data_IF_959892302546
#
_entry.id   IF_959892302546
#
_cell.length_a   1.000
_cell.length_b   1.000
_cell.length_c   1.000
_cell.angle_alpha   90.00
_cell.angle_beta   90.00
_cell.angle_gamma   90.00
#
_symmetry.space_group_name_H-M   'P 1'
#
loop_
_entity.id
_entity.type
_entity.pdbx_description
1 polymer ?
#
# COMPACT_ATOMS: atom_id res chain seq x y z
N UNK A 1 8.88 34.40 -7.57
CA UNK A 1 9.68 32.78 -8.17
C UNK A 1 9.12 32.01 -7.12
N UNK A 2 8.86 31.13 -7.83
CA UNK A 2 8.70 29.48 -7.61
C UNK A 2 9.80 29.04 -6.97
N UNK A 3 9.52 28.35 -5.77
CA UNK A 3 10.57 27.66 -4.94
C UNK A 3 10.62 26.09 -6.07
N UNK A 4 11.27 26.08 -6.94
CA UNK A 4 12.04 25.04 -7.60
C UNK A 4 12.42 23.88 -6.77
N UNK A 5 12.19 22.85 -5.72
CA UNK A 5 12.29 21.66 -5.52
C UNK A 5 12.82 21.12 -6.56
N UNK A 6 14.05 20.40 -6.64
CA UNK A 6 14.65 19.61 -8.19
C UNK A 6 13.27 18.66 -7.70
N UNK A 7 12.41 18.71 -9.30
CA UNK A 7 11.60 17.73 -9.64
C UNK A 7 12.21 16.48 -10.11
N UNK A 8 12.80 15.62 -10.03
CA UNK A 8 13.26 14.19 -10.31
C UNK A 8 11.70 13.33 -10.53
N UNK A 9 11.29 12.88 -11.34
CA UNK A 9 10.15 11.78 -11.59
C UNK A 9 9.23 12.53 -12.47
N UNK A 10 7.80 11.38 -12.85
CA UNK A 10 7.27 11.71 -13.44
C UNK A 10 6.53 12.60 -13.42
N UNK A 11 6.15 12.81 -11.78
CA UNK A 11 4.91 13.79 -11.42
C UNK A 11 5.84 15.18 -10.96
N UNK A 12 7.00 15.32 -11.63
CA UNK A 12 7.11 16.64 -11.47
C UNK A 12 6.50 17.83 -11.72
N UNK A 13 6.33 18.86 -10.68
CA UNK A 13 5.72 20.03 -11.15
C UNK A 13 4.19 19.72 -10.54
N UNK A 14 3.74 18.63 -9.87
CA UNK A 14 2.47 18.44 -9.38
C UNK A 14 2.69 18.61 -7.78
N UNK A 15 1.74 19.62 -7.56
CA UNK A 15 1.32 19.58 -5.94
C UNK A 15 -0.03 18.82 -5.31
N UNK A 16 0.84 18.24 -4.30
CA UNK A 16 -0.59 17.59 -3.14
C UNK A 16 -0.60 18.27 -1.78
N UNK A 17 -1.74 18.33 -1.73
CA UNK A 17 -2.63 19.02 -0.16
C UNK A 17 -2.73 18.06 0.61
N UNK A 18 -2.43 17.09 1.44
CA UNK A 18 -2.33 16.22 2.01
C UNK A 18 -3.02 16.30 3.70
N UNK A 19 -4.19 15.58 3.96
CA UNK A 19 -4.82 16.14 5.21
C UNK A 19 -4.83 14.49 5.32
N UNK A 20 -4.11 13.60 4.87
CA UNK A 20 -4.40 12.12 5.01
C UNK A 20 -3.87 12.33 6.63
N UNK A 21 -4.44 11.12 7.08
CA UNK A 21 -3.55 10.51 8.36
C UNK A 21 -3.29 9.29 8.54
N UNK A 22 -2.86 8.31 9.20
CA UNK A 22 -2.58 6.81 9.57
C UNK A 22 -1.48 6.24 8.52
N UNK A 23 -2.15 5.89 7.82
CA UNK A 23 -1.47 4.45 6.49
C UNK A 23 -2.04 4.59 4.91
N UNK A 24 -3.54 4.59 4.73
CA UNK A 24 -3.82 4.33 3.80
C UNK A 24 -3.69 5.45 2.77
N UNK A 25 -3.96 6.67 3.03
CA UNK A 25 -3.43 8.27 2.72
C UNK A 25 -2.31 8.22 2.66
N UNK A 26 -1.97 8.63 3.69
CA UNK A 26 -0.35 8.89 3.88
C UNK A 26 0.25 8.11 2.74
N UNK A 27 0.49 6.67 2.56
CA UNK A 27 0.76 5.93 1.74
C UNK A 27 0.34 6.23 0.43
N UNK A 28 -0.52 6.43 -0.34
CA UNK A 28 -0.74 7.16 -1.37
C UNK A 28 -0.46 8.01 -1.67
N UNK A 29 -0.46 9.17 -1.15
CA UNK A 29 0.61 10.80 -1.16
C UNK A 29 1.94 10.00 -0.99
N UNK A 30 2.21 9.24 -0.33
CA UNK A 30 3.98 9.28 -0.52
C UNK A 30 4.18 7.78 -1.71
N UNK A 31 3.48 7.21 -2.40
CA UNK A 31 3.65 6.52 -3.50
C UNK A 31 3.71 7.99 -4.71
N UNK A 32 3.12 8.95 -4.55
CA UNK A 32 3.08 10.04 -5.53
C UNK A 32 4.23 10.94 -5.46
N UNK A 33 4.68 11.00 -4.03
CA UNK A 33 5.96 11.80 -3.69
C UNK A 33 7.07 10.77 -4.43
N UNK A 34 7.70 9.88 -4.19
CA UNK A 34 7.65 8.62 -4.42
C UNK A 34 8.16 9.18 -6.39
N UNK A 35 7.45 9.09 -6.83
CA UNK A 35 7.12 9.73 -8.44
C UNK A 35 7.39 11.61 -8.61
N UNK A 36 8.06 12.17 -7.23
CA UNK A 36 8.03 13.40 -7.56
C UNK A 36 7.08 14.63 -7.57
N UNK A 37 6.26 14.13 -7.23
CA UNK A 37 5.12 15.24 -6.46
C UNK A 37 5.59 15.94 -5.28
N UNK A 38 4.83 17.43 -5.41
CA UNK A 38 5.72 18.14 -4.23
C UNK A 38 4.55 17.78 -3.23
N UNK A 39 4.52 16.76 -2.20
CA UNK A 39 3.17 16.81 -1.42
C UNK A 39 3.60 17.82 -0.24
N UNK A 40 2.80 18.38 0.13
CA UNK A 40 2.40 18.85 1.27
C UNK A 40 1.60 18.55 2.34
N UNK A 41 2.07 18.09 3.35
CA UNK A 41 1.27 16.97 4.68
C UNK A 41 1.05 18.26 5.95
N UNK A 42 -0.27 18.49 5.60
CA UNK A 42 -0.53 19.68 6.55
C UNK A 42 -1.49 18.72 7.76
N UNK A 43 -0.76 18.79 9.49
CA UNK A 43 -0.77 18.56 10.12
C UNK A 43 -1.82 19.18 11.19
N UNK A 44 -2.67 18.51 12.44
CA UNK A 44 -2.41 19.31 13.58
C UNK A 44 -1.57 19.13 14.61
N UNK A 45 -1.51 20.66 15.63
CA UNK A 45 -0.38 20.38 15.98
C UNK A 45 0.04 19.31 16.90
N UNK A 46 -1.02 18.34 17.38
CA UNK A 46 -0.21 17.24 17.60
C UNK A 46 0.38 16.56 16.72
N UNK A 47 0.04 16.58 15.62
CA UNK A 47 0.66 15.84 14.57
C UNK A 47 -0.05 14.22 14.05
N UNK A 48 0.15 13.73 13.06
CA UNK A 48 -0.11 12.48 12.88
C UNK A 48 -0.23 11.57 13.86
N UNK A 49 -1.06 10.60 14.36
CA UNK A 49 -1.05 9.41 15.10
C UNK A 49 0.05 8.56 14.84
N UNK A 50 0.53 8.15 13.83
CA UNK A 50 1.78 7.49 13.42
C UNK A 50 3.12 7.92 14.06
N UNK A 51 3.09 9.24 14.34
CA UNK A 51 4.53 9.87 14.59
C UNK A 51 4.13 9.12 16.48
N UNK A 52 3.77 9.13 17.03
CA UNK A 52 3.49 8.87 18.57
C UNK A 52 3.37 7.09 18.79
N UNK A 53 3.39 6.17 18.09
CA UNK A 53 3.35 4.82 17.93
C UNK A 53 4.81 4.33 18.25
N UNK A 54 5.15 4.63 19.20
CA UNK A 54 6.80 4.27 19.67
C UNK A 54 7.40 4.75 21.24
N UNK A 55 8.30 4.56 21.71
CA UNK A 55 8.99 4.97 22.62
C UNK A 55 10.08 6.31 21.81
N UNK A 56 10.01 7.28 20.79
CA UNK A 56 10.17 8.10 19.82
C UNK A 56 8.98 9.07 19.83
N UNK A 57 9.21 10.36 20.14
CA UNK A 57 7.87 11.35 19.80
C UNK A 57 7.85 11.57 18.69
N UNK A 58 8.45 11.77 17.87
CA UNK A 58 8.44 12.60 16.63
C UNK A 58 8.59 11.75 15.01
N UNK A 59 8.84 10.39 15.16
CA UNK A 59 9.11 9.55 14.36
C UNK A 59 9.55 8.02 14.64
N UNK A 60 8.06 7.04 14.45
CA UNK A 60 7.98 5.54 14.30
C UNK A 60 8.84 5.07 12.82
N UNK A 61 9.19 4.14 12.35
CA UNK A 61 9.68 3.81 11.39
C UNK A 61 8.24 3.37 10.12
N UNK A 62 7.09 3.14 10.89
CA UNK A 62 5.95 3.04 10.23
C UNK A 62 5.58 4.84 9.85
N UNK A 63 6.30 5.57 10.31
CA UNK A 63 5.25 6.97 9.86
C UNK A 63 6.31 7.54 8.81
N UNK A 64 7.63 7.18 9.23
CA UNK A 64 8.84 7.48 7.91
C UNK A 64 8.37 6.70 6.12
N UNK A 65 8.10 5.02 6.85
CA UNK A 65 7.80 5.14 5.67
C UNK A 65 6.52 5.37 4.48
N UNK A 66 5.64 5.77 5.09
CA UNK A 66 5.03 6.82 4.62
C UNK A 66 4.51 7.73 4.01
N UNK A 67 5.58 8.66 5.02
CA UNK A 67 5.65 10.06 4.94
C UNK A 67 6.96 10.79 4.38
N UNK A 68 7.95 9.89 3.93
CA UNK A 68 9.25 10.21 3.52
C UNK A 68 8.57 10.95 1.85
N UNK A 69 10.00 12.36 1.58
CA UNK A 69 9.75 13.09 1.20
C UNK A 69 8.45 13.81 0.85
N UNK A 70 7.85 14.13 1.38
CA UNK A 70 6.78 15.28 2.09
C UNK A 70 7.64 16.29 2.70
N UNK A 71 6.18 17.73 2.62
CA UNK A 71 6.54 18.42 3.83
C UNK A 71 5.83 18.71 4.43
N UNK A 72 6.21 18.97 6.09
CA UNK A 72 5.19 18.59 7.05
C UNK A 72 4.59 20.61 7.07
N UNK A 73 3.42 20.85 7.56
CA UNK A 73 3.02 21.93 7.75
C UNK A 73 2.08 21.52 8.76
N UNK A 74 2.43 22.86 10.01
CA UNK A 74 1.12 22.42 10.90
C UNK A 74 0.42 23.49 11.04
N UNK A 75 -1.04 22.91 10.83
CA UNK A 75 -2.22 23.75 11.00
C UNK A 75 -3.24 23.49 12.00
N UNK A 76 -3.88 23.85 12.80
CA UNK A 76 -5.42 23.81 13.45
C UNK A 76 -6.72 24.06 12.80
N UNK A 77 -6.71 23.27 12.15
CA UNK A 77 -8.33 23.68 11.30
C UNK A 77 -9.41 23.36 12.39
N UNK A 78 -9.30 23.79 13.80
CA UNK A 78 -9.99 24.00 14.63
C UNK A 78 -10.35 25.59 15.06
N UNK A 79 -8.64 26.05 14.78
CA UNK A 79 -8.71 27.76 14.89
C UNK A 79 -9.32 27.99 13.37
N UNK A 80 -10.55 29.15 13.36
CA UNK A 80 -10.71 29.63 12.48
C UNK A 80 -9.86 30.50 11.60
N UNK A 81 -8.37 30.99 12.31
CA UNK A 81 -7.49 31.33 11.43
C UNK A 81 -6.87 30.38 10.45
N UNK A 82 -7.25 28.85 10.75
CA UNK A 82 -6.38 28.27 9.79
C UNK A 82 -7.33 28.35 8.39
N UNK A 83 -8.01 28.58 8.02
CA UNK A 83 -9.21 28.07 6.74
C UNK A 83 -8.85 29.00 5.68
N UNK A 84 -8.55 30.28 6.03
CA UNK A 84 -7.71 31.54 4.89
C UNK A 84 -6.56 30.53 4.17
N UNK A 85 -5.53 30.33 5.06
CA UNK A 85 -4.38 29.43 4.90
C UNK A 85 -4.51 28.57 4.03
N UNK A 86 -5.45 27.36 4.67
CA UNK A 86 -5.70 26.48 4.00
C UNK A 86 -6.03 26.48 2.87
N UNK A 87 -7.34 27.30 2.66
CA UNK A 87 -7.61 27.79 0.84
C UNK A 87 -6.65 28.45 0.19
N UNK A 88 -5.42 29.53 0.63
CA UNK A 88 -4.60 29.56 -0.03
C UNK A 88 -3.58 28.46 -0.45
N UNK A 89 -3.54 27.45 0.38
CA UNK A 89 -2.76 26.28 0.32
C UNK A 89 -3.59 25.43 -0.94
N UNK A 90 -4.60 25.28 -0.80
CA UNK A 90 -5.75 24.44 -1.67
C UNK A 90 -5.44 25.29 -2.97
N UNK A 91 -5.22 26.95 -3.43
CA UNK A 91 -5.11 27.35 -4.73
C UNK A 91 -4.24 26.98 -5.44
N UNK A 92 -2.89 26.47 -4.81
CA UNK A 92 -1.47 26.19 -5.49
C UNK A 92 -1.80 25.06 -5.87
N UNK A 93 -2.80 23.89 -5.54
CA UNK A 93 -2.53 22.63 -5.53
C UNK A 93 -3.40 21.75 -7.19
N UNK A 94 -2.64 20.97 -7.42
CA UNK A 94 -3.22 19.70 -8.59
C UNK A 94 -4.43 19.03 -7.79
N UNK A 95 -3.63 18.28 -6.23
CA UNK A 95 -4.46 17.17 -5.70
C UNK A 95 -5.22 17.93 -4.56
N UNK A 96 -5.94 17.49 -3.61
CA UNK A 96 -6.33 17.43 -2.76
C UNK A 96 -7.15 16.58 -1.84
N UNK A 97 -5.86 15.65 -1.45
CA UNK A 97 -6.36 14.78 -0.14
C UNK A 97 -6.83 14.62 1.07
N UNK A 98 -7.84 13.81 1.37
CA UNK A 98 -8.19 13.92 2.79
C UNK A 98 -8.96 12.21 3.04
N UNK A 99 -8.58 11.35 4.65
CA UNK A 99 -9.42 10.37 4.76
C UNK A 99 -10.23 11.00 6.38
N UNK A 100 -10.74 11.96 6.08
CA UNK A 100 -11.79 12.34 7.52
C UNK A 100 -12.80 11.17 7.44
N UNK A 101 -13.36 11.77 8.80
CA UNK A 101 -14.82 10.82 8.70
C UNK A 101 -15.51 11.56 7.92
N UNK A 102 -16.67 10.45 7.48
CA UNK A 102 -17.75 11.10 6.79
C UNK A 102 -18.73 12.37 7.21
N UNK A 103 -18.39 13.56 7.17
CA UNK A 103 -18.89 14.70 7.31
C UNK A 103 -17.93 15.82 8.20
N UNK A 104 -16.97 15.43 8.33
CA UNK A 104 -15.91 15.48 9.45
C UNK A 104 -15.27 17.24 8.39
N UNK A 105 -14.98 16.48 7.06
CA UNK A 105 -13.99 17.57 6.27
C UNK A 105 -15.55 18.36 5.87
N UNK A 106 -16.36 18.20 5.84
CA UNK A 106 -17.61 19.34 5.01
C UNK A 106 -17.70 20.45 6.25
N UNK A 107 -18.16 19.59 7.60
CA UNK A 107 -17.62 20.55 8.52
C UNK A 107 -17.04 22.00 9.03
N UNK A 108 -15.74 21.25 8.57
CA UNK A 108 -14.62 22.22 8.58
C UNK A 108 -14.70 23.48 7.12
N UNK A 109 -15.46 23.03 6.44
CA UNK A 109 -15.99 23.89 5.12
C UNK A 109 -14.99 23.62 3.95
N UNK A 110 -14.28 22.61 3.59
CA UNK A 110 -13.11 21.22 2.99
C UNK A 110 -14.13 20.47 2.17
N UNK A 111 -15.21 20.40 2.10
CA UNK A 111 -16.27 19.33 0.92
C UNK A 111 -15.60 19.25 -0.44
N UNK A 112 -15.87 18.18 -0.71
CA UNK A 112 -15.45 18.11 -2.51
C UNK A 112 -16.22 18.88 -3.07
N UNK A 113 -17.84 19.41 -2.89
CA UNK A 113 -18.69 20.30 -3.66
C UNK A 113 -18.20 21.85 -3.53
N UNK A 114 -18.08 21.94 -2.30
CA UNK A 114 -17.56 23.60 -1.43
C UNK A 114 -16.00 23.62 -2.68
N UNK A 115 -15.41 22.33 -2.33
CA UNK A 115 -13.91 22.62 -2.61
C UNK A 115 -13.16 23.08 -4.96
N UNK A 116 -14.34 21.73 -5.21
CA UNK A 116 -14.44 21.90 -6.78
C UNK A 116 -14.93 23.16 -7.22
N UNK A 117 -16.32 23.42 -6.55
CA UNK A 117 -16.82 25.18 -6.94
C UNK A 117 -15.86 26.12 -7.36
N UNK A 118 -14.94 26.21 -6.20
CA UNK A 118 -13.83 27.28 -6.63
C UNK A 118 -12.64 26.78 -7.11
N UNK A 119 -11.98 25.28 -6.71
CA UNK A 119 -11.11 25.37 -8.01
C UNK A 119 -11.56 24.14 -8.66
N UNK A 120 -12.35 24.15 -10.10
CA UNK A 120 -13.07 22.78 -10.74
C UNK A 120 -11.99 22.36 -11.46
N UNK A 121 -10.81 22.98 -11.64
CA UNK A 121 -9.55 21.88 -12.18
C UNK A 121 -8.67 21.02 -11.25
N UNK A 122 -8.97 21.05 -9.64
CA UNK A 122 -8.23 20.36 -8.22
C UNK A 122 -9.13 19.03 -8.75
N UNK A 123 -7.93 17.90 -8.40
CA UNK A 123 -8.63 16.72 -8.34
C UNK A 123 -8.53 16.64 -6.82
N UNK A 124 -9.78 15.77 -5.99
CA UNK A 124 -10.23 15.79 -5.17
C UNK A 124 -10.16 14.37 -4.71
N UNK A 125 -9.20 13.84 -3.72
CA UNK A 125 -9.33 12.78 -3.15
C UNK A 125 -10.12 12.58 -2.05
N UNK A 126 -10.93 11.50 -1.84
CA UNK A 126 -11.58 11.28 -0.27
C UNK A 126 -11.13 9.21 -0.20
N UNK A 127 -10.20 9.04 0.91
CA UNK A 127 -10.20 7.76 1.29
C UNK A 127 -11.21 7.41 2.47
N UNK A 128 -12.25 6.31 2.53
CA UNK A 128 -13.31 6.12 3.30
C UNK A 128 -12.83 4.69 3.56
N UNK A 129 -13.11 4.03 4.73
CA UNK A 129 -12.84 2.64 5.48
C UNK A 129 -14.35 2.01 4.58
N UNK A 130 -15.57 2.25 4.06
CA UNK A 130 -16.77 1.41 3.92
C UNK A 130 -17.19 2.46 3.29
N UNK A 131 -17.01 3.33 2.43
CA UNK A 131 -17.60 4.38 1.77
C UNK A 131 -18.72 5.35 2.40
N UNK A 132 -19.20 6.14 1.42
CA UNK A 132 -20.26 6.90 1.68
C UNK A 132 -21.11 6.70 2.29
N UNK A 133 -21.68 5.48 1.62
CA UNK A 133 -23.21 5.17 1.94
C UNK A 133 -23.34 3.84 2.74
N UNK A 134 -24.67 3.51 3.21
CA UNK A 134 -24.85 2.40 3.88
C UNK A 134 -24.56 2.62 5.12
N UNK A 135 -25.09 0.76 5.86
CA UNK A 135 -25.28 1.05 6.88
C UNK A 135 -24.15 0.90 7.95
N UNK A 136 -22.78 1.08 7.50
CA UNK A 136 -21.46 0.87 7.80
C UNK A 136 -20.96 2.17 7.96
N UNK A 137 -21.75 3.58 7.32
CA UNK A 137 -21.01 4.67 6.84
C UNK A 137 -20.38 5.32 8.24
N UNK A 138 -21.50 5.05 9.54
CA UNK A 138 -20.66 5.92 10.60
C UNK A 138 -19.70 4.95 11.54
N UNK A 139 -19.29 3.45 10.98
CA UNK A 139 -18.98 2.80 12.21
C UNK A 139 -17.35 2.92 11.72
N UNK A 140 -16.34 2.82 12.90
CA UNK A 140 -15.31 3.02 13.10
C UNK A 140 -14.14 1.69 12.24
N UNK A 141 -13.42 2.29 11.27
CA UNK A 141 -13.19 1.16 10.44
C UNK A 141 -11.80 1.65 10.83
N UNK A 142 -10.67 0.16 10.96
CA UNK A 142 -9.10 -0.26 10.39
C UNK A 142 -9.17 -0.92 9.97
N UNK A 143 -7.77 -1.47 9.23
CA UNK A 143 -7.38 -2.83 8.02
C UNK A 143 -7.63 -3.65 8.84
N UNK A 144 -7.86 -4.56 9.99
CA UNK A 144 -8.48 -5.66 10.68
C UNK A 144 -9.87 -5.69 10.08
N UNK A 145 -10.30 -4.84 10.70
CA UNK A 145 -12.20 -4.53 10.30
C UNK A 145 -12.94 -4.86 9.07
N UNK A 146 -11.88 -4.04 7.85
CA UNK A 146 -11.46 -4.21 6.31
C UNK A 146 -11.90 -5.90 6.09
N UNK A 147 -10.42 -6.17 6.41
CA UNK A 147 -10.22 -7.28 6.18
C UNK A 147 -11.29 -8.86 6.38
N UNK A 148 -11.87 -8.14 7.93
CA UNK A 148 -12.81 -9.14 8.26
C UNK A 148 -14.34 -8.78 7.43
N UNK A 149 -14.99 -7.65 6.54
CA UNK A 149 -15.77 -7.16 5.89
C UNK A 149 -15.73 -7.81 4.53
N UNK A 150 -14.64 -8.01 4.15
CA UNK A 150 -14.13 -8.25 2.68
C UNK A 150 -14.39 -9.62 2.29
N UNK A 151 -14.78 -10.09 3.33
CA UNK A 151 -14.09 -12.03 3.13
C UNK A 151 -12.66 -12.29 3.09
N UNK A 152 -11.46 -11.44 3.23
CA UNK A 152 -10.11 -11.71 3.21
C UNK A 152 -9.97 -12.90 4.07
N UNK A 153 -10.84 -12.43 5.62
CA UNK A 153 -9.81 -13.65 6.89
C UNK A 153 -10.53 -15.17 6.32
N UNK A 154 -11.51 -15.19 5.77
CA UNK A 154 -12.13 -16.76 5.12
C UNK A 154 -11.34 -16.62 4.38
N UNK A 155 -10.53 -16.67 3.39
CA UNK A 155 -9.46 -16.40 2.17
C UNK A 155 -8.62 -17.65 3.10
N UNK A 156 -8.38 -16.97 4.10
CA UNK A 156 -6.92 -17.36 5.12
C UNK A 156 -7.34 -18.45 6.55
N UNK A 157 -8.78 -18.83 5.74
CA UNK A 157 -8.91 -19.79 7.25
C UNK A 157 -8.38 -21.20 7.21
N UNK A 158 -8.15 -21.64 8.39
CA UNK A 158 -7.84 -22.47 8.94
C UNK A 158 -8.07 -23.43 8.01
N UNK A 159 -7.61 -24.33 7.24
CA UNK A 159 -7.71 -26.05 6.08
C UNK A 159 -8.51 -26.84 6.57
N UNK A 160 -8.62 -27.30 8.35
CA UNK A 160 -8.80 -28.41 9.13
C UNK A 160 -10.15 -27.74 10.01
N UNK A 161 -9.67 -26.50 10.79
CA UNK A 161 -10.45 -26.00 11.81
C UNK A 161 -11.31 -25.19 11.31
N UNK A 162 -11.39 -24.25 10.18
CA UNK A 162 -12.45 -23.37 9.48
C UNK A 162 -12.32 -22.14 10.00
N UNK A 163 -11.21 -21.97 11.01
CA UNK A 163 -10.98 -20.84 11.81
C UNK A 163 -10.74 -19.66 10.82
N UNK A 164 -11.37 -18.74 10.44
CA UNK A 164 -10.60 -17.27 10.16
C UNK A 164 -9.44 -16.97 10.28
N UNK A 165 -8.50 -16.27 9.54
CA UNK A 165 -7.38 -16.14 9.78
C UNK A 165 -6.93 -14.57 9.03
N UNK A 166 -6.48 -13.83 9.93
CA UNK A 166 -6.22 -12.31 8.94
C UNK A 166 -4.41 -12.50 8.42
N UNK A 167 -4.19 -11.93 7.68
CA UNK A 167 -2.98 -11.48 7.11
C UNK A 167 -2.33 -10.65 8.52
N UNK A 168 -1.31 -11.04 8.70
CA UNK A 168 -0.43 -9.96 9.78
C UNK A 168 0.01 -9.20 9.33
N UNK A 169 -0.74 -7.99 8.70
CA UNK A 169 0.16 -7.05 8.10
C UNK A 169 -1.11 -6.09 7.67
N UNK A 170 -0.64 -4.93 7.31
CA UNK A 170 -1.90 -3.94 7.26
C UNK A 170 -2.17 -3.82 5.30
N UNK A 171 -2.95 -5.16 5.00
CA UNK A 171 -3.14 -5.23 3.55
C UNK A 171 -3.87 -4.69 3.01
N UNK A 172 -4.98 -4.46 3.69
CA UNK A 172 -6.20 -3.28 3.24
C UNK A 172 -5.59 -1.86 3.01
N UNK A 173 -4.93 -1.10 4.30
CA UNK A 173 -4.97 -0.44 3.99
C UNK A 173 -3.81 -0.12 2.90
N UNK A 174 -2.22 -0.65 2.39
CA UNK A 174 -1.82 -0.48 1.92
C UNK A 174 -2.27 -0.58 -0.11
N UNK A 175 -3.06 -1.82 0.34
CA UNK A 175 -3.27 -1.98 -1.12
C UNK A 175 -4.47 -1.03 -1.22
N UNK A 176 -5.28 0.05 -0.65
CA UNK A 176 -6.08 0.75 -0.67
C UNK A 176 -5.23 2.05 -0.64
N UNK A 177 -3.85 2.24 -0.50
CA UNK A 177 -2.62 3.65 -0.95
C UNK A 177 -2.50 3.32 -2.28
N UNK A 178 -2.37 2.39 -2.80
CA UNK A 178 -1.75 1.29 -4.16
C UNK A 178 -2.84 2.00 -5.19
N UNK A 179 -4.11 1.81 -4.63
CA UNK A 179 -5.32 1.99 -5.92
C UNK A 179 -5.92 3.42 -5.56
N UNK A 180 -5.46 4.47 -4.77
CA UNK A 180 -5.79 5.51 -4.45
C UNK A 180 -4.76 6.60 -5.07
N UNK A 181 -3.65 6.15 -5.37
CA UNK A 181 -2.20 6.60 -5.95
C UNK A 181 -2.76 6.83 -7.46
N UNK A 182 -3.02 5.20 -7.72
CA UNK A 182 -3.54 5.23 -9.50
C UNK A 182 -4.81 5.90 -10.20
N UNK A 183 -5.76 6.36 -9.23
CA UNK A 183 -7.18 6.51 -9.16
C UNK A 183 -6.60 8.48 -9.30
N UNK A 184 -5.95 8.90 -8.78
CA UNK A 184 -5.41 9.84 -8.57
C UNK A 184 -4.37 10.39 -10.32
N UNK A 185 -3.83 9.31 -10.65
CA UNK A 185 -3.03 9.70 -11.65
C UNK A 185 -4.18 9.66 -13.01
N UNK A 186 -5.03 8.46 -12.89
CA UNK A 186 -6.27 8.57 -14.12
C UNK A 186 -6.94 10.38 -13.96
N UNK A 187 -7.30 10.46 -12.43
CA UNK A 187 -7.86 11.57 -12.89
C UNK A 187 -7.28 12.75 -13.09
N UNK A 188 -5.56 12.58 -12.66
CA UNK A 188 -4.66 13.66 -13.49
C UNK A 188 -4.95 13.65 -15.29
N UNK A 189 -4.82 12.56 -15.77
CA UNK A 189 -4.43 12.40 -16.93
C UNK A 189 -5.74 12.39 -17.43
N UNK A 190 -7.14 12.59 -16.94
CA UNK A 190 -8.52 12.84 -17.53
C UNK A 190 -8.59 14.23 -17.55
N UNK A 191 -7.81 15.20 -16.35
CA UNK A 191 -8.01 16.64 -16.70
C UNK A 191 -6.82 17.55 -17.61
N UNK A 192 -5.77 16.73 -17.63
CA UNK A 192 -5.16 17.31 -18.83
C UNK A 192 -5.71 16.76 -20.24
N UNK A 193 -6.30 16.36 -20.56
CA UNK A 193 -7.52 16.05 -21.83
C UNK A 193 -8.71 17.33 -21.45
N UNK A 194 -9.01 17.34 -20.55
CA UNK A 194 -10.72 18.45 -20.60
C UNK A 194 -10.53 19.44 -19.79
N UNK A 195 -9.00 19.50 -18.71
CA UNK A 195 -9.52 21.04 -18.16
C UNK A 195 -10.14 20.80 -17.29
N UNK A 196 -10.95 19.49 -16.52
CA UNK A 196 -11.04 19.18 -15.64
C UNK A 196 -11.31 18.69 -14.29
N UNK A 197 -10.92 18.89 -13.28
CA UNK A 197 -10.74 18.00 -12.06
C UNK A 197 -12.27 17.30 -11.89
N UNK A 198 -11.79 16.89 -10.55
CA UNK A 198 -12.74 15.55 -10.67
C UNK A 198 -12.39 15.12 -8.71
N UNK A 199 -13.81 14.76 -8.57
CA UNK A 199 -13.95 14.07 -7.03
C UNK A 199 -13.82 12.75 -6.95
N UNK A 200 -12.61 12.28 -6.79
CA UNK A 200 -12.34 10.69 -6.72
C UNK A 200 -12.44 10.14 -5.39
N UNK A 201 -13.25 8.82 -5.17
CA UNK A 201 -13.53 8.40 -3.83
C UNK A 201 -13.33 6.70 -4.01
N UNK A 202 -12.47 6.77 -2.75
CA UNK A 202 -11.75 5.34 -2.72
C UNK A 202 -12.40 4.86 -1.35
N UNK A 203 -12.84 3.29 -1.02
CA UNK A 203 -12.98 2.69 -0.28
C UNK A 203 -12.33 1.73 0.28
N UNK A 204 -11.99 1.92 1.23
CA UNK A 204 -10.58 0.24 1.92
C UNK A 204 -11.64 -0.91 1.57
N UNK A 205 -12.60 -1.09 1.69
CA UNK A 205 -13.74 -2.20 1.64
C UNK A 205 -13.85 -2.34 -0.24
N UNK A 206 -14.34 -1.70 -0.40
CA UNK A 206 -14.77 -1.41 -2.29
C UNK A 206 -13.30 -2.01 -2.82
N UNK A 207 -12.03 -1.61 -2.37
CA UNK A 207 -10.69 -1.93 -2.97
C UNK A 207 -10.22 -3.49 -2.58
N UNK A 208 -10.74 -3.67 -1.22
CA UNK A 208 -10.44 -4.65 -0.91
C UNK A 208 -11.48 -6.28 -1.44
N UNK A 209 -12.78 -5.90 -1.77
CA UNK A 209 -13.31 -6.78 -2.49
C UNK A 209 -13.32 -6.75 -4.40
N UNK A 210 -12.34 -5.79 -4.63
CA UNK A 210 -12.26 -5.68 -6.23
C UNK A 210 -10.65 -6.74 -6.07
N UNK A 211 -9.64 -6.43 -5.07
CA UNK A 211 -8.26 -6.97 -4.79
C UNK A 211 -8.91 -8.19 -5.07
N UNK A 212 -9.30 -9.05 -4.47
CA UNK A 212 -9.81 -10.36 -4.20
C UNK A 212 -10.92 -11.05 -5.09
N UNK A 213 -11.30 -10.29 -6.31
CA UNK A 213 -12.66 -10.78 -7.31
C UNK A 213 -11.73 -11.48 -8.80
N UNK A 214 -10.89 -11.34 -8.94
CA UNK A 214 -10.76 -11.65 -10.36
C UNK A 214 -10.11 -13.44 -10.11
N UNK A 215 -9.83 -14.37 -9.00
CA UNK A 215 -9.32 -15.42 -8.38
C UNK A 215 -10.28 -15.73 -7.45
N UNK A 216 -10.17 -15.03 -6.11
CA UNK A 216 -10.59 -15.70 -5.05
C UNK A 216 -12.29 -16.10 -5.01
N UNK A 217 -12.96 -15.16 -5.85
CA UNK A 217 -13.79 -15.19 -6.19
C UNK A 217 -14.59 -15.77 -7.11
N UNK A 218 -13.77 -16.66 -7.91
CA UNK A 218 -14.05 -17.33 -8.82
C UNK A 218 -15.26 -18.57 -8.65
N UNK A 219 -15.34 -19.44 -7.65
CA UNK A 219 -16.25 -20.17 -7.05
C UNK A 219 -17.84 -19.31 -6.99
N UNK A 220 -17.64 -18.03 -6.48
CA UNK A 220 -19.45 -17.43 -6.33
C UNK A 220 -19.29 -16.92 -8.01
N UNK A 221 -18.77 -16.50 -8.64
CA UNK A 221 -19.21 -15.42 -9.73
C UNK A 221 -19.92 -15.99 -11.18
N UNK A 222 -20.14 -17.35 -10.72
CA UNK A 222 -21.64 -17.53 -11.51
C UNK A 222 -23.04 -18.15 -10.69
N UNK A 223 -23.62 -16.87 -10.98
CA UNK A 223 -24.86 -17.14 -9.98
C UNK A 223 -25.80 -18.34 -10.41
N UNK A 224 -25.58 -19.02 -9.19
CA UNK A 224 -27.00 -20.26 -9.52
C UNK A 224 -26.06 -21.20 -9.67
N UNK A 225 -25.33 -21.16 -9.53
CA UNK A 225 -24.30 -23.02 -9.65
C UNK A 225 -22.71 -22.43 -8.98
N UNK A 226 -23.10 -21.43 -7.66
CA UNK A 226 -22.14 -21.48 -6.73
C UNK A 226 -21.18 -22.29 -5.91
N UNK A 227 -19.94 -22.68 -6.16
CA UNK A 227 -19.19 -24.17 -5.51
C UNK A 227 -18.51 -23.32 -3.84
N UNK A 228 -19.63 -24.20 -3.13
CA UNK A 228 -18.83 -23.59 -1.67
C UNK A 228 -17.92 -24.41 -1.40
N UNK A 229 -17.22 -25.58 -2.06
CA UNK A 229 -16.69 -26.74 -1.35
C UNK A 229 -15.32 -26.29 -2.54
N UNK A 230 -15.02 -25.96 -3.03
CA UNK A 230 -14.14 -25.10 -4.29
C UNK A 230 -14.02 -23.95 -3.74
N UNK A 231 -14.37 -23.19 -3.17
CA UNK A 231 -13.85 -21.95 -2.25
C UNK A 231 -13.15 -22.17 -1.06
N UNK A 232 -13.37 -23.54 -0.20
CA UNK A 232 -12.40 -24.11 0.69
C UNK A 232 -10.85 -24.49 0.49
N UNK A 233 -10.72 -24.50 -0.59
CA UNK A 233 -9.65 -25.31 -1.33
C UNK A 233 -8.46 -24.65 -1.67
N UNK A 234 -8.27 -22.81 -1.28
CA UNK A 234 -6.79 -22.58 -1.42
C UNK A 234 -6.19 -23.22 -0.11
N UNK A 235 -4.81 -23.81 -0.65
CA UNK A 235 -4.21 -24.33 0.24
C UNK A 235 -2.88 -23.59 -0.38
N UNK A 236 -2.16 -23.77 1.28
CA UNK A 236 -0.88 -22.73 1.52
C UNK A 236 0.41 -23.42 0.51
N UNK A 237 0.94 -22.99 -0.85
CA UNK A 237 1.92 -23.81 -1.35
C UNK A 237 3.32 -23.74 -0.77
N UNK A 238 3.71 -23.99 0.57
CA UNK A 238 4.49 -24.14 1.42
C UNK A 238 5.02 -25.81 1.70
N UNK A 239 6.46 -26.24 1.72
CA UNK A 239 6.77 -27.92 1.56
C UNK A 239 7.66 -27.33 2.99
N UNK A 240 7.50 -28.28 4.09
CA UNK A 240 8.80 -27.97 4.59
C UNK A 240 9.62 -29.18 3.83
N UNK A 241 11.15 -29.06 4.30
CA UNK A 241 12.40 -29.79 3.88
C UNK A 241 13.04 -29.93 5.25
N UNK A 242 14.08 -30.93 5.19
CA UNK A 242 15.28 -30.90 6.24
C UNK A 242 15.67 -30.11 7.18
N UNK A 243 15.55 -28.41 6.76
CA UNK A 243 16.27 -27.75 7.17
C UNK A 243 15.75 -26.26 6.79
N UNK A 244 14.30 -26.41 6.50
CA UNK A 244 13.46 -24.95 5.95
C UNK A 244 11.94 -25.26 5.23
N UNK A 245 11.77 -24.58 4.60
CA UNK A 245 10.71 -24.70 3.66
C UNK A 245 10.97 -24.06 2.41
N UNK A 246 10.24 -24.40 1.42
CA UNK A 246 10.14 -24.26 0.06
C UNK A 246 8.67 -23.88 -0.80
N UNK A 247 8.40 -23.08 -1.26
CA UNK A 247 7.37 -23.59 -2.61
C UNK A 247 7.66 -23.79 -3.92
N UNK A 248 6.80 -24.30 -4.73
CA UNK A 248 7.00 -24.72 -6.20
C UNK A 248 5.84 -25.12 -6.43
N UNK A 249 5.95 -25.08 -7.89
CA UNK A 249 4.12 -25.02 -8.43
C UNK A 249 4.91 -25.69 -9.88
N UNK A 250 3.53 -26.94 -10.36
CA UNK A 250 4.02 -27.56 -10.95
C UNK A 250 2.55 -27.47 -12.07
N UNK A 251 2.19 -26.37 -13.23
CA UNK A 251 0.65 -26.58 -13.49
C UNK A 251 0.74 -26.82 -15.00
N UNK A 252 1.81 -27.28 -16.00
CA UNK A 252 2.16 -28.00 -17.20
C UNK A 252 1.89 -29.21 -16.91
N UNK A 253 1.89 -29.92 -17.79
CA UNK A 253 2.44 -31.58 -17.55
C UNK A 253 3.88 -31.97 -17.48
N UNK A 254 4.31 -31.14 -18.38
CA UNK A 254 6.16 -31.04 -18.47
C UNK A 254 6.23 -30.90 -17.26
N UNK A 255 6.53 -29.72 -16.40
CA UNK A 255 7.01 -29.53 -15.14
C UNK A 255 6.27 -30.46 -14.06
N UNK A 256 4.82 -31.10 -14.43
CA UNK A 256 4.78 -31.81 -13.24
C UNK A 256 5.63 -33.46 -13.47
N UNK A 257 6.15 -34.04 -14.83
CA UNK A 257 7.06 -35.00 -14.96
C UNK A 257 8.62 -34.71 -14.54
N UNK A 258 8.63 -32.98 -14.74
CA UNK A 258 9.96 -32.68 -14.47
C UNK A 258 10.28 -32.79 -13.11
N UNK A 259 9.20 -32.28 -12.21
CA UNK A 259 8.90 -32.44 -10.15
C UNK A 259 8.72 -33.78 -10.14
N UNK A 260 8.30 -34.89 -10.37
CA UNK A 260 8.29 -35.93 -9.80
C UNK A 260 9.71 -36.86 -10.12
N UNK A 261 10.22 -36.40 -11.10
CA UNK A 261 11.93 -36.95 -11.57
C UNK A 261 12.59 -36.44 -10.52
N UNK A 262 12.77 -34.54 -10.15
CA UNK A 262 13.54 -33.96 -9.21
C UNK A 262 13.53 -34.36 -7.79
N UNK A 263 12.32 -34.67 -7.25
CA UNK A 263 12.01 -35.15 -6.00
C UNK A 263 11.88 -37.01 -5.85
N UNK A 264 12.81 -37.73 -7.33
CA UNK A 264 12.73 -38.88 -6.96
C UNK A 264 11.36 -39.79 -6.64
N UNK A 265 9.87 -38.97 -7.05
CA UNK A 265 8.86 -39.97 -7.23
C UNK A 265 8.14 -40.32 -8.14
N UNK A 266 8.99 -40.86 -9.42
CA UNK A 266 8.58 -41.19 -10.77
C UNK A 266 7.30 -41.84 -10.95
N UNK A 267 7.10 -42.67 -9.56
CA UNK A 267 5.81 -43.72 -9.72
C UNK A 267 4.33 -42.39 -9.46
N UNK A 268 5.06 -41.19 -8.98
CA UNK A 268 3.25 -40.09 -9.55
C UNK A 268 3.02 -40.02 -10.95
N UNK A 269 3.95 -40.15 -11.46
CA UNK A 269 3.89 -40.13 -13.14
C UNK A 269 2.55 -40.96 -13.47
N UNK A 270 2.64 -42.20 -13.30
CA UNK A 270 1.81 -42.92 -13.90
C UNK A 270 0.08 -43.38 -12.86
N UNK A 271 0.15 -42.44 -11.31
CA UNK A 271 -0.84 -42.95 -10.84
C UNK A 271 -1.71 -42.16 -11.01
N UNK A 272 -3.43 -42.96 -11.33
CA UNK A 272 -4.17 -42.88 -11.61
C UNK A 272 -4.98 -40.99 -11.39
N UNK A 273 -4.46 -41.25 -9.91
CA UNK A 273 -5.15 -39.65 -9.46
C UNK A 273 -4.27 -38.46 -9.83
N UNK A 274 -3.16 -38.58 -11.51
CA UNK A 274 -2.51 -37.35 -11.38
C UNK A 274 -1.91 -37.42 -12.78
N UNK A 275 -2.01 -38.14 -13.57
CA UNK A 275 -2.34 -38.13 -14.91
C UNK A 275 -2.62 -37.31 -15.61
N UNK A 276 -4.10 -36.27 -14.89
CA UNK A 276 -4.11 -35.49 -16.13
C UNK A 276 -3.75 -34.11 -15.40
N UNK A 277 -3.93 -32.53 -15.95
CA UNK A 277 -4.02 -31.46 -15.41
C UNK A 277 -4.72 -31.19 -13.99
N UNK A 278 -6.42 -31.89 -15.19
CA UNK A 278 -7.83 -32.15 -13.99
C UNK A 278 -8.14 -32.41 -13.26
N UNK A 279 -7.03 -34.13 -13.01
CA UNK A 279 -7.14 -34.93 -11.94
C UNK A 279 -5.40 -34.61 -10.99
N UNK A 280 -5.23 -34.18 -10.92
CA UNK A 280 -3.71 -33.29 -10.36
C UNK A 280 -5.08 -32.24 -9.51
N UNK A 281 -5.79 -31.11 -10.21
CA UNK A 281 -6.66 -30.19 -9.71
C UNK A 281 -7.56 -31.20 -7.92
N UNK A 282 -8.37 -32.18 -8.95
CA UNK A 282 -9.34 -32.98 -8.45
C UNK A 282 -8.85 -33.31 -6.87
N UNK A 283 -7.90 -34.02 -7.06
CA UNK A 283 -6.77 -34.99 -5.92
C UNK A 283 -5.86 -33.75 -5.84
N UNK A 284 -5.88 -32.54 -5.24
CA UNK A 284 -5.10 -31.68 -4.80
C UNK A 284 -4.08 -32.21 -3.37
N UNK A 285 -5.23 -32.51 -2.58
CA UNK A 285 -4.90 -32.59 -1.15
C UNK A 285 -3.96 -33.58 -1.38
N UNK A 286 -3.87 -34.94 -1.82
CA UNK A 286 -3.44 -36.25 -1.56
C UNK A 286 -1.80 -36.04 -2.64
N UNK A 287 -2.28 -34.92 -4.25
CA UNK A 287 -1.20 -34.44 -4.39
C UNK A 287 0.14 -33.66 -3.31
N UNK A 288 -0.34 -32.38 -2.63
CA UNK A 288 0.40 -31.88 -1.69
C UNK A 288 0.73 -33.23 -0.95
N UNK A 289 0.40 -33.90 0.15
CA UNK A 289 0.75 -34.86 0.42
C UNK A 289 1.90 -35.89 0.38
N UNK A 290 1.70 -36.24 -1.34
CA UNK A 290 2.50 -36.69 -1.84
C UNK A 290 4.00 -36.32 -2.03
N UNK A 291 4.07 -34.78 -2.16
CA UNK A 291 4.83 -33.72 -2.15
C UNK A 291 5.21 -33.59 -1.12
N UNK A 292 4.43 -33.09 -0.51
CA UNK A 292 5.44 -32.99 1.31
C UNK A 292 5.95 -34.19 1.75
N UNK A 293 5.33 -35.28 1.77
CA UNK A 293 6.41 -36.40 2.17
C UNK A 293 7.78 -36.91 1.33
N UNK A 294 7.69 -36.33 -0.21
CA UNK A 294 9.04 -36.83 -0.74
C UNK A 294 9.64 -35.73 -0.49
N UNK A 295 9.39 -34.26 -0.14
CA UNK A 295 10.28 -33.35 0.05
C UNK A 295 11.33 -33.14 1.20
N UNK A 296 10.35 -33.94 2.33
CA UNK A 296 10.81 -34.11 3.32
C UNK A 296 12.45 -34.11 4.05
N UNK A 297 12.85 -35.21 3.61
CA UNK A 297 14.30 -35.29 3.53
C UNK A 297 15.45 -34.98 2.83
N UNK A 298 15.05 -33.61 1.97
CA UNK A 298 16.02 -33.01 1.36
C UNK A 298 16.45 -31.69 2.37
N UNK A 299 17.42 -31.29 1.85
CA UNK A 299 18.23 -29.98 2.14
C UNK A 299 17.81 -29.14 1.55
N UNK A 300 16.79 -27.76 1.92
CA UNK A 300 16.65 -26.49 0.91
C UNK A 300 17.52 -25.77 -0.17
N UNK A 301 18.02 -26.09 -0.07
CA UNK A 301 19.27 -25.43 -1.03
C UNK A 301 19.82 -27.24 -2.21
N UNK A 302 19.66 -27.53 -1.72
CA UNK A 302 19.88 -29.45 -2.86
C UNK A 302 18.36 -29.46 -3.67
N UNK A 303 17.49 -29.35 -2.62
CA UNK A 303 16.10 -29.79 -3.68
C UNK A 303 16.17 -28.62 -4.55
N UNK A 304 15.88 -27.13 -3.86
CA UNK A 304 15.82 -26.18 -5.18
C UNK A 304 17.08 -26.14 -5.91
N UNK A 305 18.40 -26.41 -5.77
CA UNK A 305 19.44 -26.19 -7.12
C UNK A 305 18.84 -27.31 -8.07
N UNK A 306 18.44 -28.76 -7.82
CA UNK A 306 17.58 -29.81 -8.48
C UNK A 306 16.05 -29.58 -9.27
N UNK A 307 16.05 -28.79 -8.54
CA UNK A 307 14.31 -28.32 -9.31
C UNK A 307 14.52 -27.14 -10.06
N UNK A 308 15.21 -26.30 -9.90
CA UNK A 308 15.89 -25.28 -11.05
C UNK A 308 16.67 -25.72 -12.32
N UNK A 309 17.67 -26.73 -11.87
CA UNK A 309 18.23 -27.65 -13.19
C UNK A 309 17.24 -28.55 -13.89
N UNK A 310 15.71 -28.62 -13.22
CA UNK A 310 14.87 -29.24 -13.95
C UNK A 310 13.71 -28.69 -14.80
N UNK A 311 13.80 -26.86 -14.50
CA UNK A 311 13.07 -25.77 -15.00
C UNK A 311 11.69 -26.03 -14.48
N UNK A 312 12.02 -26.22 -13.25
CA UNK A 312 10.30 -26.22 -12.37
C UNK A 312 10.50 -25.29 -11.31
N UNK A 313 9.56 -24.00 -11.33
CA UNK A 313 9.39 -22.89 -10.67
C UNK A 313 9.30 -23.19 -9.45
N UNK A 314 10.23 -23.09 -8.50
CA UNK A 314 10.81 -23.27 -6.87
C UNK A 314 11.04 -21.65 -6.28
N UNK A 315 11.45 -21.56 -5.19
CA UNK A 315 11.90 -20.68 -4.41
C UNK A 315 12.20 -20.98 -2.65
N UNK A 316 12.98 -20.58 -2.47
CA UNK A 316 12.63 -20.94 -0.71
C UNK A 316 12.13 -20.02 0.13
N UNK A 317 11.44 -20.55 1.04
CA UNK A 317 10.66 -19.42 2.00
C UNK A 317 11.74 -18.87 2.66
N UNK A 318 11.98 -17.68 2.75
CA UNK A 318 12.87 -16.75 3.33
C UNK A 318 11.71 -16.05 4.55
N UNK A 319 12.80 -15.94 5.86
CA UNK A 319 12.21 -15.01 6.48
C UNK A 319 12.46 -13.69 6.13
N UNK A 320 11.55 -12.42 6.77
CA UNK A 320 12.11 -10.88 6.50
C UNK A 320 13.17 -10.91 6.82
N UNK A 321 14.11 -11.35 7.62
CA UNK A 321 15.31 -10.88 7.95
C UNK A 321 16.45 -11.62 7.04
N UNK A 322 15.93 -12.22 6.61
CA UNK A 322 16.88 -13.28 5.07
C UNK A 322 16.73 -13.01 3.81
N UNK A 323 15.26 -11.94 3.68
CA UNK A 323 14.84 -11.50 2.27
C UNK A 323 16.04 -10.46 1.82
N UNK A 324 16.36 -9.54 3.56
CA UNK A 324 17.25 -8.37 3.11
C UNK A 324 18.26 -8.76 2.67
N UNK A 325 18.84 -10.03 2.75
CA UNK A 325 20.57 -10.47 2.37
C UNK A 325 20.17 -11.49 1.19
N UNK A 326 18.83 -11.65 0.27
CA UNK A 326 18.83 -12.47 -0.24
C UNK A 326 19.65 -11.62 -1.70
N UNK A 327 20.09 -12.50 -3.26
CA UNK A 327 21.01 -11.91 -3.83
C UNK A 327 20.60 -11.24 -4.66
N UNK A 328 18.91 -11.45 -5.56
CA UNK A 328 17.91 -11.02 -6.47
C UNK A 328 17.81 -9.89 -5.57
N UNK A 329 16.91 -9.39 -4.10
CA UNK A 329 16.87 -8.45 -3.46
C UNK A 329 18.06 -7.52 -3.31
N UNK A 330 19.29 -7.90 -3.29
CA UNK A 330 20.67 -6.93 -3.33
C UNK A 330 20.64 -6.35 -4.92
N UNK A 331 20.78 -7.57 -5.79
CA UNK A 331 20.55 -6.98 -7.26
C UNK A 331 20.01 -6.03 -7.81
N UNK A 332 18.41 -6.79 -7.31
CA UNK A 332 17.46 -5.66 -7.41
C UNK A 332 17.75 -3.55 -7.21
N UNK A 333 18.79 -3.76 -5.86
CA UNK A 333 18.79 -2.46 -5.10
C UNK A 333 17.93 -1.54 -4.67
N UNK A 334 16.63 -2.60 -4.07
CA UNK A 334 15.28 -2.27 -3.39
C UNK A 334 15.50 -1.01 -1.66
N UNK A 335 16.26 -2.03 -1.19
CA UNK A 335 16.89 -1.59 0.25
C UNK A 335 18.02 -0.68 0.20
N UNK A 336 17.24 0.81 0.67
CA UNK A 336 18.70 1.12 1.04
C UNK A 336 18.74 1.62 2.55
N UNK A 337 20.09 2.21 3.24
CA UNK A 337 20.49 2.80 4.24
C UNK A 337 20.33 3.68 3.77
N UNK A 338 19.63 4.59 4.87
CA UNK A 338 19.83 5.94 5.04
C UNK A 338 19.61 7.13 6.76
N UNK A 339 20.01 8.18 6.26
CA UNK A 339 19.77 9.00 7.97
C UNK A 339 18.48 9.38 7.80
N UNK A 340 18.11 9.28 8.92
CA UNK A 340 16.77 10.28 8.90
C UNK A 340 16.80 10.59 10.24
N UNK A 341 16.76 11.79 10.03
CA UNK A 341 16.77 12.46 10.86
C UNK A 341 15.89 12.81 12.64
N UNK A 342 16.25 12.76 13.16
CA UNK A 342 16.07 12.65 14.62
C UNK A 342 15.55 10.92 14.72
N UNK A 343 15.73 10.14 13.96
CA UNK A 343 15.79 8.23 13.95
C UNK A 343 17.22 7.48 13.77
N UNK A 344 17.95 8.13 13.36
CA UNK A 344 19.49 7.55 12.94
C UNK A 344 19.18 7.07 11.99
N UNK A 345 20.12 6.03 11.70
CA UNK A 345 20.14 5.44 10.29
C UNK A 345 19.09 4.11 10.25
N UNK A 346 17.94 4.10 9.28
CA UNK A 346 17.32 3.18 8.83
C UNK A 346 17.33 2.02 7.71
N UNK A 347 16.65 1.76 7.39
CA UNK A 347 16.49 0.73 6.01
C UNK A 347 15.21 1.03 5.45
N UNK A 348 14.89 1.37 4.29
CA UNK A 348 14.19 2.15 3.42
C UNK A 348 13.89 1.60 1.92
N UNK A 349 13.02 0.88 2.10
CA UNK A 349 12.25 0.26 0.38
C UNK A 349 13.01 2.07 -0.34
N UNK A 350 13.19 1.52 -1.41
CA UNK A 350 12.82 2.72 -2.61
C UNK A 350 11.44 2.38 -3.46
N UNK A 351 11.01 3.34 -4.41
CA UNK A 351 9.97 3.36 -4.97
C UNK A 351 9.96 1.64 -5.82
N UNK A 352 8.96 1.41 -5.58
CA UNK A 352 8.66 -0.31 -6.73
C UNK A 352 9.43 -0.01 -8.80
N UNK A 353 8.84 1.23 -8.73
CA UNK A 353 8.62 1.64 -10.08
C UNK A 353 10.26 1.74 -10.67
N UNK A 354 10.83 1.67 -11.84
CA UNK A 354 12.19 2.61 -12.26
C UNK A 354 11.46 3.19 -13.82
N UNK A 355 11.80 4.52 -13.29
CA UNK A 355 11.76 5.32 -14.92
C UNK A 355 12.69 5.74 -15.96
N UNK A 356 13.06 5.34 -17.29
CA UNK A 356 13.86 5.62 -17.78
C UNK A 356 14.50 7.03 -18.07
N UNK A 357 13.04 7.61 -18.76
CA UNK A 357 13.13 9.30 -18.67
C UNK A 357 13.00 9.79 -18.06
N UNK A 358 12.23 9.41 -17.09
CA UNK A 358 11.50 10.76 -15.95
C UNK A 358 12.69 9.88 -13.84
N UNK A 359 13.66 9.66 -14.22
CA UNK A 359 13.98 8.70 -12.88
C UNK A 359 13.54 9.20 -11.95
N UNK A 360 13.27 8.68 -10.55
CA UNK A 360 12.92 9.34 -9.46
C UNK A 360 14.26 9.43 -8.50
N UNK A 361 13.53 10.75 -7.66
CA UNK A 361 14.86 10.68 -6.92
C UNK A 361 15.35 9.79 -5.88
N UNK A 362 16.72 10.16 -5.51
CA UNK A 362 17.15 9.24 -4.27
C UNK A 362 16.06 9.03 -3.24
N UNK A 363 15.76 8.27 -2.64
CA UNK A 363 15.31 7.55 -0.91
C UNK A 363 14.73 9.27 0.09
N UNK A 364 13.76 9.61 -0.01
CA UNK A 364 14.17 10.98 0.50
C UNK A 364 13.47 10.29 2.64
N UNK A 365 14.07 11.15 2.62
CA UNK A 365 13.74 11.24 4.81
C UNK A 365 12.43 12.02 4.76
N UNK A 366 11.45 11.42 5.81
CA UNK A 366 10.10 12.13 5.96
C UNK A 366 10.31 13.16 6.76
N UNK A 367 9.17 13.92 6.95
CA UNK A 367 10.20 15.37 7.62
C UNK A 367 9.42 15.56 9.31
N UNK A 368 10.18 16.12 9.86
CA UNK A 368 9.70 16.41 11.44
C UNK A 368 8.43 17.67 11.62
N UNK A 369 7.76 16.93 12.30
CA UNK A 369 6.87 18.15 12.62
C UNK A 369 6.70 19.20 12.37
N UNK A 370 5.70 19.81 11.47
CA UNK A 370 5.73 21.28 11.18
C UNK A 370 7.33 22.07 10.43
N UNK A 371 8.48 20.85 10.34
CA UNK A 371 9.63 21.79 9.65
C UNK A 371 9.58 22.38 8.37
N UNK A 372 8.24 22.73 7.92
CA UNK A 372 8.25 23.71 6.36
C UNK A 372 6.94 24.22 6.95
N UNK A 373 6.48 24.67 7.99
CA UNK A 373 4.99 25.72 8.47
C UNK A 373 5.79 27.16 7.90
N UNK A 374 7.10 27.34 8.28
CA UNK A 374 7.48 28.76 8.23
C UNK A 374 7.56 28.65 6.21
N UNK A 375 8.33 28.18 5.82
CA UNK A 375 8.66 27.95 4.04
C UNK A 375 7.78 28.21 3.42
N UNK A 376 6.71 27.16 3.94
CA UNK A 376 4.98 26.94 3.17
C UNK A 376 4.40 28.71 2.85
N UNK A 377 4.33 29.00 4.06
CA UNK A 377 3.65 29.90 4.43
C UNK A 377 3.80 31.83 3.69
N UNK A 378 4.87 31.55 3.40
CA UNK A 378 6.21 32.16 2.89
C UNK A 378 6.12 32.28 1.60
N UNK A 379 5.80 30.67 0.92
CA UNK A 379 5.74 30.85 -0.24
C UNK A 379 4.05 31.12 -1.17
N UNK A 380 3.09 31.11 0.13
CA UNK A 380 2.23 31.30 -0.04
C UNK A 380 1.90 32.91 0.11
N UNK A 381 2.63 33.96 0.13
CA UNK A 381 2.67 35.28 0.11
C UNK A 381 2.70 35.92 1.59
N UNK A 382 2.62 35.13 2.29
CA UNK A 382 2.31 35.65 4.23
C UNK A 382 3.52 36.31 4.25
N UNK A 383 3.99 37.43 5.03
CA UNK A 383 5.14 38.09 5.61
C UNK A 383 5.21 38.15 7.01
N UNK A 384 6.54 37.84 7.68
CA UNK A 384 7.17 37.32 8.73
C UNK A 384 5.97 37.47 10.05
N UNK A 385 5.88 39.08 9.89
CA UNK A 385 4.86 39.69 10.99
C UNK A 385 3.49 38.37 11.07
N UNK A 386 2.73 38.90 9.76
CA UNK A 386 1.47 37.27 9.78
C UNK A 386 2.23 35.80 10.06
N UNK A 387 2.81 35.69 10.02
CA UNK A 387 3.68 34.36 9.99
C UNK A 387 3.95 34.25 11.79
N UNK A 388 4.28 35.11 12.01
CA UNK A 388 4.86 35.05 13.82
C UNK A 388 3.24 35.11 14.65
N UNK A 389 2.69 36.32 13.72
CA UNK A 389 0.76 36.03 14.77
C UNK A 389 0.43 34.57 14.69
N UNK A 390 0.26 33.92 13.44
CA UNK A 390 0.41 32.85 13.20
C UNK A 390 0.39 31.26 14.03
N UNK A 391 1.38 31.43 14.67
CA UNK A 391 2.39 30.77 15.75
C UNK A 391 1.90 31.62 16.79
N UNK A 392 2.05 32.99 17.50
CA UNK A 392 1.56 32.84 18.36
C UNK A 392 0.08 32.99 18.86
N UNK A 393 -0.86 32.92 17.90
CA UNK A 393 -2.27 32.73 17.97
C UNK A 393 -2.58 31.19 18.08
N UNK A 394 -1.91 30.29 17.54
CA UNK A 394 -2.03 29.07 17.36
C UNK A 394 -2.54 28.26 16.24
N UNK A 395 -3.04 29.65 15.20
CA UNK A 395 -3.08 28.72 13.65
C UNK A 395 -2.65 27.89 13.26
N UNK A 396 -0.90 28.09 13.43
CA UNK A 396 0.34 27.55 13.36
C UNK A 396 1.22 26.94 13.77
N UNK A 397 2.14 26.07 13.56
CA UNK A 397 3.15 25.81 14.63
C UNK A 397 4.29 25.26 13.80
N UNK A 398 5.55 25.63 14.29
CA UNK A 398 6.82 24.89 13.75
C UNK A 398 7.65 24.56 15.05
N UNK A 399 8.19 23.65 14.14
CA UNK A 399 9.40 22.68 15.58
C UNK A 399 10.54 23.36 15.54
#
# INVERSE_FOLDING_TARGET
MTCKYPAAGPLAGIRVVDLTSVISGPGAMGLLADQGADVIKVEPPQGDIMRHRGDDENFTPGFVSVNRGKRSVVLDLKNPGAAPVLWKLIATADVFAQNFRPGAIERLGFGSDTVLARHPDLVYLSISGVGRAGPYVKKRVYDPVVQALSGFADIQADPVSRRPKMIRTLIADKTTAVYASQAVLAALLARERSGKGQHVEVAMLDTMVTYIWPEAMAPFSKIGVENMDAASTLHDMIFPTADGYITLGAVSDKEWLALCHAIQCPHLIDDPRFQTAGLRNKNRQERMEEIEAALGPFRTAEIIATLEAADVPCAPVLSRWEMLSDPQVQANDIVHKIDQPGLGPIRQARAAAKFSATPNAPVPTAPGLGEHTVKVLESLGYGMDEIATFINTGVAAQA
#
